data_IF_059045379354
#
_entry.id   IF_059045379354
#
_cell.length_a   1.000
_cell.length_b   1.000
_cell.length_c   1.000
_cell.angle_alpha   90.00
_cell.angle_beta   90.00
_cell.angle_gamma   90.00
#
_symmetry.space_group_name_H-M   'P 1'
#
loop_
_entity.id
_entity.type
_entity.pdbx_description
1 polymer ?
#
# COMPACT_ATOMS: atom_id res chain seq x y z
N UNK A 1 -9.36 17.95 8.33
CA UNK A 1 -9.62 17.69 9.54
C UNK A 1 -7.97 17.15 10.32
N UNK A 2 -8.13 17.80 11.55
CA UNK A 2 -7.37 17.60 12.65
C UNK A 2 -7.61 16.92 13.56
N UNK A 3 -6.47 16.37 14.55
CA UNK A 3 -6.32 15.29 15.74
C UNK A 3 -7.80 15.24 16.31
N UNK A 4 -7.60 16.56 16.55
CA UNK A 4 -9.19 16.91 17.88
C UNK A 4 -10.80 16.35 16.73
N UNK A 5 -11.01 16.74 15.69
CA UNK A 5 -11.94 16.22 14.59
C UNK A 5 -11.96 14.98 14.83
N UNK A 6 -10.27 14.13 14.21
CA UNK A 6 -11.00 13.07 14.29
C UNK A 6 -10.97 12.01 15.26
N UNK A 7 -10.92 12.26 16.29
CA UNK A 7 -11.01 11.65 17.51
C UNK A 7 -12.74 11.61 17.88
N UNK A 8 -13.38 12.42 17.70
CA UNK A 8 -14.67 12.45 17.46
C UNK A 8 -15.77 11.56 16.78
N UNK A 9 -14.63 10.46 15.79
CA UNK A 9 -14.88 9.78 15.25
C UNK A 9 -15.01 8.20 15.81
N UNK A 10 -14.00 8.59 17.17
CA UNK A 10 -13.73 7.09 17.61
C UNK A 10 -14.98 6.99 19.20
N UNK A 11 -14.73 6.13 19.66
CA UNK A 11 -15.19 5.58 20.91
C UNK A 11 -14.42 5.19 21.96
N UNK A 12 -14.85 5.68 23.29
CA UNK A 12 -13.35 5.31 24.37
C UNK A 12 -12.51 4.10 23.99
N UNK A 13 -12.84 3.21 23.35
CA UNK A 13 -11.68 2.12 22.81
C UNK A 13 -11.13 2.34 22.11
N UNK A 14 -11.28 3.21 21.19
CA UNK A 14 -10.59 3.87 19.80
C UNK A 14 -11.38 3.31 18.34
N UNK A 15 -12.63 2.67 18.36
CA UNK A 15 -13.62 2.19 17.34
C UNK A 15 -14.00 3.43 16.60
N UNK A 16 -14.10 3.36 15.22
CA UNK A 16 -14.28 4.51 14.56
C UNK A 16 -16.09 3.80 14.33
N UNK A 17 -16.99 4.74 14.99
CA UNK A 17 -18.54 4.78 15.25
C UNK A 17 -19.19 5.27 14.04
N UNK A 18 -18.88 6.40 13.34
CA UNK A 18 -19.19 6.71 12.42
C UNK A 18 -18.62 6.53 10.94
N UNK A 19 -18.20 5.43 10.78
CA UNK A 19 -17.67 5.05 9.68
C UNK A 19 -17.20 5.99 8.04
N UNK A 20 -18.80 5.55 7.68
CA UNK A 20 -19.59 6.51 6.52
C UNK A 20 -19.17 7.78 6.57
N UNK A 21 -19.52 8.62 7.60
CA UNK A 21 -19.38 9.92 8.00
C UNK A 21 -17.96 10.28 7.68
N UNK A 22 -17.17 9.74 8.48
CA UNK A 22 -15.44 10.14 8.41
C UNK A 22 -14.97 9.90 7.38
N UNK A 23 -15.06 8.75 6.40
CA UNK A 23 -14.86 8.84 5.14
C UNK A 23 -15.47 9.77 3.69
N UNK A 24 -16.85 10.42 4.19
CA UNK A 24 -16.93 11.77 3.59
C UNK A 24 -16.50 13.06 4.02
N UNK A 25 -15.93 12.91 5.05
CA UNK A 25 -15.56 14.24 5.58
C UNK A 25 -14.07 14.41 5.40
N UNK A 26 -13.23 13.53 5.35
CA UNK A 26 -12.43 12.81 4.80
C UNK A 26 -12.07 13.15 3.31
N UNK A 27 -13.34 12.92 2.36
CA UNK A 27 -13.22 12.83 1.18
C UNK A 27 -12.91 14.63 1.01
N UNK A 28 -14.68 15.66 1.22
CA UNK A 28 -14.25 16.78 1.52
C UNK A 28 -12.83 17.76 1.81
N UNK A 29 -12.81 17.24 3.24
CA UNK A 29 -12.25 18.19 3.79
C UNK A 29 -10.81 17.93 3.78
N UNK A 30 -10.22 16.85 3.51
CA UNK A 30 -8.91 16.24 3.60
C UNK A 30 -8.15 15.80 4.88
N UNK A 31 -6.96 14.95 5.12
CA UNK A 31 -6.41 14.46 6.67
C UNK A 31 -5.05 15.14 6.43
N UNK A 32 -5.30 15.98 7.56
CA UNK A 32 -3.52 16.55 7.84
C UNK A 32 -2.28 15.63 7.66
N UNK A 33 -1.07 15.77 7.23
CA UNK A 33 0.13 15.16 6.86
C UNK A 33 0.35 13.49 8.10
N UNK A 34 -0.01 14.40 9.17
CA UNK A 34 0.28 13.49 10.52
C UNK A 34 -0.60 12.41 10.48
N UNK A 35 -2.20 12.45 10.44
CA UNK A 35 -2.72 11.75 10.35
C UNK A 35 -3.18 10.56 9.08
N UNK A 36 -2.82 11.41 8.05
CA UNK A 36 -2.57 10.14 7.36
C UNK A 36 -2.21 8.86 7.22
N UNK A 37 -1.40 8.45 8.00
CA UNK A 37 -0.84 7.09 8.39
C UNK A 37 -1.92 5.98 8.97
N UNK A 38 -2.78 6.90 9.49
CA UNK A 38 -3.97 6.72 10.41
C UNK A 38 -5.12 5.85 9.15
N UNK A 39 -5.32 7.56 9.06
CA UNK A 39 -6.50 7.98 8.22
C UNK A 39 -6.75 6.51 6.86
N UNK A 40 -5.69 6.35 6.50
CA UNK A 40 -5.54 5.31 4.87
C UNK A 40 -5.87 4.26 5.41
N UNK A 41 -5.16 3.63 6.47
CA UNK A 41 -5.48 2.49 6.75
C UNK A 41 -7.25 2.23 7.52
N UNK A 42 -8.10 3.13 7.77
CA UNK A 42 -9.24 2.78 8.01
C UNK A 42 -10.07 3.35 6.13
N UNK A 43 -9.41 4.06 5.84
CA UNK A 43 -10.31 4.21 4.47
C UNK A 43 -10.35 3.22 2.98
N UNK A 44 -9.07 2.25 3.53
CA UNK A 44 -8.75 1.04 2.71
C UNK A 44 -9.32 -0.08 3.06
N UNK A 45 -10.22 -0.19 4.05
CA UNK A 45 -10.91 -1.13 4.76
C UNK A 45 -9.81 -2.20 4.69
N UNK A 46 -8.75 -2.10 5.40
CA UNK A 46 -7.64 -3.52 6.06
C UNK A 46 -8.57 -3.90 7.45
N UNK A 47 -9.31 -3.01 8.01
CA UNK A 47 -10.04 -3.54 9.43
C UNK A 47 -11.44 -3.55 8.59
N UNK A 48 -12.18 -4.58 9.32
CA UNK A 48 -13.77 -4.71 9.04
C UNK A 48 -14.03 -3.67 10.54
N UNK A 49 -15.16 -2.95 10.23
CA UNK A 49 -15.87 -1.82 11.27
C UNK A 49 -16.03 -1.56 12.56
N UNK A 50 -16.05 -3.08 12.70
CA UNK A 50 -16.38 -3.86 14.82
C UNK A 50 -14.95 -4.02 15.11
N UNK A 51 -14.05 -3.73 14.37
CA UNK A 51 -12.70 -4.20 15.51
C UNK A 51 -12.12 -3.09 16.29
N UNK A 52 -11.82 -3.22 17.28
CA UNK A 52 -11.24 -2.62 18.47
C UNK A 52 -9.81 -1.83 18.33
N UNK A 53 -9.50 -0.68 18.99
CA UNK A 53 -8.10 -0.71 18.49
C UNK A 53 -7.23 -1.86 18.48
N UNK A 54 -6.63 -2.50 20.07
CA UNK A 54 -6.36 -3.56 20.16
C UNK A 54 -6.56 -4.77 18.48
N UNK A 55 -7.51 -5.18 18.72
CA UNK A 55 -7.46 -6.02 17.15
C UNK A 55 -6.81 -5.68 16.22
N UNK A 56 -7.37 -3.61 15.81
CA UNK A 56 -6.15 -3.23 14.45
C UNK A 56 -5.01 -3.65 14.99
N UNK A 57 -4.06 -3.86 16.40
CA UNK A 57 -3.15 -3.41 16.05
C UNK A 57 -2.46 -5.25 16.00
N UNK A 58 -3.00 -6.17 16.43
CA UNK A 58 -2.95 -7.54 16.52
C UNK A 58 -2.97 -8.53 15.23
N UNK A 59 -4.29 -7.77 14.37
CA UNK A 59 -4.37 -7.65 12.77
C UNK A 59 -3.33 -7.16 11.23
N UNK A 60 -2.48 -5.79 12.26
CA UNK A 60 -1.22 -5.52 11.32
C UNK A 60 -0.14 -6.19 11.72
N UNK A 61 0.02 -6.26 13.10
CA UNK A 61 1.18 -7.50 13.69
C UNK A 61 0.96 -9.05 12.46
N UNK A 62 -0.10 -9.42 12.44
CA UNK A 62 -0.72 -10.46 11.73
C UNK A 62 -0.32 -10.20 9.84
N UNK A 63 -0.86 -9.33 9.33
CA UNK A 63 -0.96 -8.85 8.31
C UNK A 63 0.92 -8.16 7.47
N UNK A 64 1.45 -7.82 8.87
CA UNK A 64 3.12 -7.66 8.51
C UNK A 64 3.69 -9.08 8.54
N UNK A 65 3.86 -9.55 9.47
CA UNK A 65 4.03 -11.08 9.67
C UNK A 65 4.15 -12.38 8.11
N UNK A 66 2.85 -12.10 8.10
CA UNK A 66 1.85 -12.36 6.54
C UNK A 66 2.85 -11.95 5.27
N UNK A 67 2.91 -10.72 5.38
CA UNK A 67 3.98 -10.29 4.10
C UNK A 67 5.56 -10.06 4.14
N UNK A 68 6.00 -10.35 5.38
CA UNK A 68 7.43 -10.63 5.35
C UNK A 68 8.12 -11.88 5.10
N UNK A 69 7.03 -12.82 5.26
CA UNK A 69 7.28 -14.55 5.01
C UNK A 69 6.90 -14.51 3.75
N UNK A 70 6.01 -13.53 3.03
CA UNK A 70 5.37 -14.00 1.48
C UNK A 70 6.81 -13.15 0.79
N UNK A 71 7.36 -12.48 1.12
CA UNK A 71 8.44 -11.50 0.78
C UNK A 71 10.10 -12.23 1.05
N UNK A 72 9.93 -12.68 1.48
CA UNK A 72 11.14 -13.61 1.95
C UNK A 72 11.17 -14.69 1.21
N UNK A 73 9.92 -15.42 0.78
CA UNK A 73 9.50 -16.80 0.06
C UNK A 73 10.36 -16.38 -1.02
N UNK A 74 9.84 -15.27 -1.61
CA UNK A 74 9.44 -15.20 -3.29
C UNK A 74 11.25 -14.77 -3.59
N UNK A 75 11.73 -13.80 -2.71
CA UNK A 75 13.23 -13.53 -2.81
C UNK A 75 14.32 -14.86 -2.80
N UNK A 76 13.97 -15.46 -2.17
CA UNK A 76 14.70 -16.96 -1.75
C UNK A 76 14.55 -17.72 -3.07
N UNK A 77 12.86 -18.12 -3.56
CA UNK A 77 12.75 -18.83 -4.64
C UNK A 77 13.54 -17.92 -5.76
N UNK A 78 13.27 -16.85 -5.79
CA UNK A 78 14.55 -15.74 -7.02
C UNK A 78 15.98 -16.42 -6.96
N UNK A 79 16.84 -16.74 -5.76
CA UNK A 79 18.01 -16.14 -5.53
C UNK A 79 18.27 -18.09 -6.30
N UNK A 80 17.25 -18.57 -5.86
CA UNK A 80 17.46 -20.20 -6.29
C UNK A 80 16.89 -20.42 -7.48
N UNK A 81 16.20 -19.75 -8.62
CA UNK A 81 16.39 -20.05 -9.45
C UNK A 81 15.22 -20.41 -9.87
N UNK A 82 13.94 -20.89 -9.04
CA UNK A 82 12.78 -21.51 -9.07
C UNK A 82 11.71 -20.41 -9.36
N UNK A 83 11.62 -19.23 -9.54
CA UNK A 83 10.77 -18.61 -10.07
C UNK A 83 9.79 -18.46 -11.57
N UNK A 84 8.76 -18.53 -12.25
CA UNK A 84 8.61 -19.47 -12.87
C UNK A 84 8.63 -17.94 -13.98
N UNK A 85 8.99 -18.33 -15.32
CA UNK A 85 8.94 -17.54 -16.36
C UNK A 85 7.78 -16.26 -16.45
N UNK A 86 6.42 -16.45 -16.27
CA UNK A 86 5.52 -15.25 -15.62
C UNK A 86 5.49 -14.74 -14.78
N UNK A 87 6.19 -15.47 -13.34
CA UNK A 87 6.95 -14.21 -12.18
C UNK A 87 8.06 -13.49 -12.51
N UNK A 88 9.34 -14.10 -13.32
CA UNK A 88 10.25 -13.01 -13.53
C UNK A 88 10.16 -12.15 -14.83
N UNK A 89 9.14 -12.31 -15.45
CA UNK A 89 8.67 -11.02 -16.21
C UNK A 89 7.56 -10.30 -15.51
N UNK A 90 6.86 -10.42 -14.33
CA UNK A 90 6.36 -9.70 -13.62
C UNK A 90 7.06 -8.43 -12.77
N UNK A 91 8.15 -9.50 -12.21
CA UNK A 91 9.44 -8.84 -11.63
C UNK A 91 10.06 -8.05 -12.62
N UNK A 92 10.03 -7.98 -13.88
CA UNK A 92 10.83 -6.64 -14.81
C UNK A 92 9.94 -5.71 -14.54
N UNK A 93 8.74 -6.38 -15.25
CA UNK A 93 8.15 -4.97 -15.26
C UNK A 93 7.56 -3.83 -14.45
N UNK A 94 7.31 -4.67 -13.00
CA UNK A 94 7.56 -3.89 -11.73
C UNK A 94 8.79 -2.94 -11.57
N UNK A 95 9.90 -3.82 -11.93
CA UNK A 95 11.62 -2.48 -11.87
C UNK A 95 11.15 -1.49 -12.54
N UNK A 96 10.84 -1.76 -13.82
CA UNK A 96 10.85 -0.86 -14.92
C UNK A 96 9.78 0.01 -14.37
N UNK A 97 8.51 -0.15 -13.86
CA UNK A 97 7.68 1.01 -13.54
C UNK A 97 7.86 1.81 -12.36
N UNK A 98 8.73 1.01 -11.31
CA UNK A 98 9.36 1.80 -10.20
C UNK A 98 10.23 2.38 -10.83
N UNK A 99 11.53 2.30 -11.45
CA UNK A 99 12.24 3.40 -12.26
C UNK A 99 11.64 4.44 -12.46
N UNK A 100 9.79 4.19 -13.35
CA UNK A 100 9.16 5.15 -14.37
C UNK A 100 8.76 6.23 -13.51
N UNK A 101 8.53 5.58 -11.78
CA UNK A 101 7.67 6.33 -10.96
C UNK A 101 8.95 7.71 -10.72
N UNK A 102 8.36 8.95 -10.60
CA UNK A 102 8.89 10.16 -11.32
C UNK A 102 9.99 10.40 -10.18
N UNK A 103 11.15 10.79 -10.72
CA UNK A 103 12.52 10.63 -9.97
C UNK A 103 12.36 12.27 -9.62
N UNK A 104 11.17 13.20 -10.40
CA UNK A 104 11.56 14.61 -9.75
C UNK A 104 10.91 14.93 -8.95
N UNK A 105 10.21 14.16 -7.82
CA UNK A 105 9.44 14.91 -6.51
C UNK A 105 11.05 14.45 -5.55
N UNK A 106 11.32 15.26 -5.03
CA UNK A 106 11.87 15.28 -3.54
C UNK A 106 11.25 14.10 -2.60
N UNK A 107 10.37 13.65 -2.40
CA UNK A 107 10.61 12.37 -1.87
C UNK A 107 11.15 11.23 -2.51
N UNK A 108 11.36 10.81 -3.34
CA UNK A 108 11.93 9.80 -4.20
C UNK A 108 13.02 10.69 -4.42
N UNK A 109 13.73 11.04 -5.08
CA UNK A 109 14.99 11.90 -5.50
C UNK A 109 16.05 11.73 -4.54
N UNK A 110 17.00 11.43 -4.92
CA UNK A 110 18.52 10.98 -4.14
C UNK A 110 19.10 9.94 -3.67
N UNK A 111 20.31 9.86 -3.46
CA UNK A 111 20.68 8.67 -2.80
C UNK A 111 20.25 8.01 -1.31
N UNK A 112 19.76 8.85 -0.76
CA UNK A 112 19.56 8.67 0.37
C UNK A 112 18.01 8.10 0.83
N UNK A 113 17.43 8.78 -0.88
CA UNK A 113 15.91 7.59 -0.75
C UNK A 113 15.45 7.17 -1.46
N UNK A 114 16.84 5.52 -1.90
CA UNK A 114 16.40 4.36 -2.32
C UNK A 114 16.20 3.20 -1.66
N UNK A 115 15.77 3.68 -0.08
CA UNK A 115 15.11 2.85 0.38
C UNK A 115 13.74 2.38 0.53
N UNK A 116 13.32 3.92 0.38
CA UNK A 116 11.64 3.92 -0.36
C UNK A 116 11.47 3.71 -1.40
N UNK A 117 12.28 3.49 -2.82
CA UNK A 117 12.23 3.04 -3.82
C UNK A 117 12.00 1.53 -4.13
N UNK A 118 13.22 0.68 -3.02
CA UNK A 118 12.99 -0.65 -2.69
C UNK A 118 11.88 -1.09 -2.10
N UNK A 119 11.37 -0.23 -0.88
CA UNK A 119 10.20 -0.23 -0.74
C UNK A 119 9.03 -0.56 -1.17
N UNK A 120 9.22 -0.02 -2.16
CA UNK A 120 8.24 0.42 -3.54
C UNK A 120 7.75 -1.19 -4.18
N UNK A 121 9.02 -1.40 -5.00
CA UNK A 121 9.62 -2.64 -5.59
C UNK A 121 8.85 -4.12 -4.72
N UNK A 122 9.10 -3.63 -3.31
CA UNK A 122 9.06 -5.18 -2.51
C UNK A 122 7.34 -4.91 -2.19
N UNK A 123 6.88 -4.31 -2.36
CA UNK A 123 5.09 -4.36 -2.16
C UNK A 123 4.87 -4.63 -3.52
N UNK A 124 5.21 -3.84 -4.02
CA UNK A 124 4.45 -4.78 -5.68
C UNK A 124 4.71 -5.93 -6.00
N UNK A 125 6.05 -6.18 -5.69
CA UNK A 125 6.72 -7.50 -6.46
C UNK A 125 5.85 -8.68 -5.81
N UNK A 126 5.65 -8.36 -4.07
CA UNK A 126 5.32 -9.40 -3.63
C UNK A 126 3.28 -9.38 -3.71
N UNK A 127 2.97 -8.15 -4.18
CA UNK A 127 1.39 -8.38 -4.54
C UNK A 127 1.13 -9.12 -5.64
N UNK A 128 2.22 -8.88 -6.96
CA UNK A 128 1.74 -9.13 -7.94
C UNK A 128 2.52 -10.73 -8.19
N UNK A 129 3.40 -11.65 -7.29
CA UNK A 129 3.67 -12.78 -7.29
C UNK A 129 2.49 -13.19 -6.91
N UNK A 130 1.87 -12.98 -5.56
CA UNK A 130 1.03 -13.92 -5.10
C UNK A 130 -0.78 -13.77 -5.20
N UNK A 131 -0.37 -12.78 -6.11
CA UNK A 131 -1.92 -12.58 -6.65
C UNK A 131 -1.90 -12.07 -7.94
N UNK A 132 -1.65 -13.37 -8.74
CA UNK A 132 -1.51 -13.81 -10.31
C UNK A 132 -2.58 -13.39 -11.14
N UNK A 133 -3.72 -13.69 -10.51
CA UNK A 133 -4.87 -13.30 -11.31
C UNK A 133 -5.67 -12.21 -11.28
N UNK A 134 -5.24 -11.23 -10.43
CA UNK A 134 -5.48 -10.05 -9.98
C UNK A 134 -4.89 -8.96 -11.31
N UNK A 135 -3.24 -9.55 -11.33
CA UNK A 135 -2.57 -9.21 -12.03
C UNK A 135 -1.29 -7.84 -11.98
N UNK A 136 -0.39 -7.22 -12.18
CA UNK A 136 0.14 -6.09 -12.43
C UNK A 136 -0.41 -5.93 -13.63
N UNK A 137 -1.09 -5.50 -13.75
CA UNK A 137 -1.99 -4.47 -15.21
C UNK A 137 -1.08 -3.15 -15.01
N UNK A 138 -0.35 -3.12 -16.53
CA UNK A 138 0.40 -1.89 -16.81
C UNK A 138 -1.03 -0.81 -17.12
N UNK A 139 -1.01 -0.13 -16.13
CA UNK A 139 -2.16 1.57 -16.64
C UNK A 139 -1.31 2.20 -17.69
N UNK A 140 -1.02 1.40 -18.79
CA UNK A 140 -0.76 2.69 -20.24
C UNK A 140 -2.04 3.29 -20.04
N UNK A 141 -1.59 4.61 -20.38
CA UNK A 141 -2.42 5.78 -20.53
C UNK A 141 -3.09 5.30 -21.98
N UNK A 142 -4.12 5.30 -22.20
CA UNK A 142 -4.85 5.20 -23.69
C UNK A 142 -4.95 6.71 -24.60
N UNK A 143 -3.49 7.64 -24.39
CA UNK A 143 -4.02 8.77 -25.39
C UNK A 143 -3.36 8.37 -26.99
N UNK A 144 -3.94 7.62 -27.19
CA UNK A 144 -3.41 7.43 -28.83
C UNK A 144 -4.51 8.68 -29.48
N UNK A 145 -3.28 9.19 -30.14
CA UNK A 145 -3.76 10.47 -30.77
C UNK A 145 -4.53 10.11 -31.75
N UNK A 146 -5.85 10.45 -32.07
CA UNK A 146 -6.13 10.97 -33.05
C UNK A 146 -5.84 11.69 -33.86
N UNK A 147 -5.38 10.96 -35.08
CA UNK A 147 -4.77 11.87 -36.15
C UNK A 147 -5.91 13.03 -37.25
#
# INVERSE_FOLDING_TARGET
MTDVEFRLYLDNVGCVTRLKQLCWDIFRGGLQPELRKVGWRILLSVFPSDTTGQERISLLETKTRQYLAMKETWKRAYVQGQLTEKQLATLAAVSIDVVRTDWTNDYYCGEKNRYRVCQLFDVLATYSIYHPNVGYSQVRSQYSVNS
#
